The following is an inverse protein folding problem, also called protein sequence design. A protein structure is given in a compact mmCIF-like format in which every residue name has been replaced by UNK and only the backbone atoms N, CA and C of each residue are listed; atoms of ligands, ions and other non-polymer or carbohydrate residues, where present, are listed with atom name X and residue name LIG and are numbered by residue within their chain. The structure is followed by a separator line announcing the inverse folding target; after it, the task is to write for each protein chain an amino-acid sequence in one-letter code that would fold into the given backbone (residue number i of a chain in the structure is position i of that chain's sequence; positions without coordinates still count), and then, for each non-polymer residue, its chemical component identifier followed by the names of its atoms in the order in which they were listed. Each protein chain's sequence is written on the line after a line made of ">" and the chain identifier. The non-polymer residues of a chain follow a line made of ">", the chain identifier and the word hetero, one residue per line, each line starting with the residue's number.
data_IF_980793086145
#
_entry.id   IF_980793086145
#
_cell.length_a   1.000
_cell.length_b   1.000
_cell.length_c   1.000
_cell.angle_alpha   90.00
_cell.angle_beta   90.00
_cell.angle_gamma   90.00
#
_symmetry.space_group_name_H-M   'P 1'
#
loop_
_entity.id
_entity.type
_entity.pdbx_description
1 polymer ?
#
# COMPACT_ATOMS: atom_id res chain seq x y z
N UNK A 1 9.55 4.30 -15.43
CA UNK A 1 10.61 2.84 -15.21
C UNK A 1 11.41 4.14 -13.86
N UNK A 2 11.91 2.90 -12.75
CA UNK A 2 12.52 3.88 -11.62
C UNK A 2 13.93 4.19 -12.08
N UNK A 3 14.20 5.55 -11.46
CA UNK A 3 15.86 5.72 -11.65
C UNK A 3 16.68 5.09 -11.31
N UNK A 4 18.03 4.95 -11.72
CA UNK A 4 19.04 4.14 -11.20
C UNK A 4 19.35 4.96 -9.90
N UNK A 5 19.71 5.67 -9.28
CA UNK A 5 19.98 6.25 -8.11
C UNK A 5 18.99 5.73 -7.18
N UNK A 6 17.61 5.36 -7.34
CA UNK A 6 16.59 5.29 -6.34
C UNK A 6 16.86 4.09 -5.46
N UNK A 7 16.51 3.90 -4.30
CA UNK A 7 17.21 2.93 -3.72
C UNK A 7 16.38 1.35 -4.15
N UNK A 8 15.45 1.67 -4.90
CA UNK A 8 14.44 0.60 -5.14
C UNK A 8 14.52 -0.26 -6.46
N UNK A 9 16.02 0.76 -7.14
CA UNK A 9 16.00 0.18 -8.41
C UNK A 9 17.23 -0.47 -7.97
N UNK A 10 17.85 -0.28 -6.67
CA UNK A 10 19.33 -0.78 -6.29
C UNK A 10 19.09 -1.96 -5.46
N UNK A 11 18.41 -2.17 -4.32
CA UNK A 11 17.70 -3.42 -3.50
C UNK A 11 17.08 -3.93 -4.90
N UNK A 12 17.06 -5.24 -4.61
CA UNK A 12 16.75 -6.20 -5.55
C UNK A 12 14.87 -6.02 -5.35
N UNK A 13 14.00 -7.20 -5.71
CA UNK A 13 13.12 -7.37 -6.12
C UNK A 13 12.29 -7.35 -4.67
N UNK A 14 10.89 -7.11 -4.73
CA UNK A 14 10.35 -7.04 -3.40
C UNK A 14 9.98 -8.32 -3.36
N UNK A 15 9.77 -9.02 -2.24
CA UNK A 15 8.98 -10.22 -1.85
C UNK A 15 7.50 -10.79 -2.57
N UNK A 16 6.83 -9.01 -2.79
CA UNK A 16 5.76 -9.33 -3.43
C UNK A 16 5.94 -9.30 -5.06
N UNK A 17 5.21 -9.83 -5.68
CA UNK A 17 4.66 -10.28 -7.45
C UNK A 17 4.44 -8.35 -7.55
N UNK A 18 5.37 -8.20 -8.81
CA UNK A 18 5.34 -6.97 -9.78
C UNK A 18 4.29 -6.08 -9.50
N UNK A 19 3.15 -7.06 -9.75
CA UNK A 19 1.74 -6.75 -10.05
C UNK A 19 1.34 -6.22 -8.86
N UNK A 20 1.83 -6.87 -7.05
CA UNK A 20 0.94 -5.93 -6.06
C UNK A 20 1.83 -5.34 -5.34
N UNK A 21 3.05 -4.16 -6.08
CA UNK A 21 3.44 -3.53 -5.76
C UNK A 21 3.29 -2.36 -5.93
N UNK A 22 2.79 -1.59 -4.64
CA UNK A 22 2.35 0.09 -4.87
C UNK A 22 3.65 0.52 -4.65
N UNK A 23 4.22 1.86 -5.46
CA UNK A 23 5.18 2.83 -5.47
C UNK A 23 4.36 4.66 -4.79
N UNK A 24 4.98 4.92 -4.41
CA UNK A 24 4.77 6.59 -4.29
C UNK A 24 6.56 7.03 -4.67
N UNK A 25 6.02 8.36 -5.29
CA UNK A 25 7.46 8.96 -5.90
C UNK A 25 6.80 10.58 -5.55
N UNK A 26 7.99 11.21 -4.75
CA UNK A 26 8.27 12.77 -5.40
C UNK A 26 8.52 13.36 -6.42
N UNK A 27 9.30 12.74 -7.32
CA UNK A 27 9.37 13.84 -8.81
C UNK A 27 9.41 12.43 -9.54
N UNK A 28 9.15 13.35 -10.96
CA UNK A 28 9.23 12.51 -12.24
C UNK A 28 10.06 13.38 -12.64
N UNK A 29 11.23 12.68 -13.43
CA UNK A 29 12.62 13.13 -14.19
C UNK A 29 12.15 12.83 -15.95
N UNK A 30 12.46 13.27 -16.30
CA UNK A 30 12.73 13.46 -17.52
C UNK A 30 14.76 13.16 -18.23
N UNK A 31 14.87 11.97 -18.83
CA UNK A 31 16.31 11.94 -19.33
C UNK A 31 16.36 13.07 -20.11
N UNK A 32 17.78 12.92 -20.41
CA UNK A 32 18.33 14.45 -21.05
C UNK A 32 17.89 14.45 -22.93
N UNK A 33 17.37 13.58 -23.19
CA UNK A 33 17.20 13.06 -24.71
C UNK A 33 15.80 13.11 -25.28
N UNK A 34 14.82 13.18 -23.33
CA UNK A 34 13.52 13.38 -23.62
C UNK A 34 12.94 12.28 -23.75
N UNK A 35 13.07 10.87 -23.93
CA UNK A 35 12.88 9.38 -24.44
C UNK A 35 12.09 9.05 -23.14
N UNK A 36 12.60 9.04 -22.30
CA UNK A 36 12.18 8.23 -21.24
C UNK A 36 11.86 9.14 -19.83
N UNK A 37 11.33 8.69 -19.00
CA UNK A 37 10.90 9.47 -18.39
C UNK A 37 11.23 8.18 -16.46
N UNK A 38 11.58 8.71 -15.42
CA UNK A 38 12.08 8.38 -14.32
C UNK A 38 11.59 9.11 -13.31
N UNK A 39 10.56 8.10 -12.04
CA UNK A 39 10.75 8.58 -11.13
C UNK A 39 12.31 8.42 -10.27
N UNK A 40 12.33 9.19 -9.43
CA UNK A 40 12.84 9.48 -8.51
C UNK A 40 12.17 9.40 -6.85
N UNK A 41 13.13 9.09 -6.00
CA UNK A 41 12.85 9.13 -4.55
C UNK A 41 11.39 8.30 -4.51
N UNK A 42 11.56 7.02 -5.16
CA UNK A 42 10.34 6.06 -4.72
C UNK A 42 10.46 5.17 -3.32
N UNK A 43 9.25 5.39 -2.76
CA UNK A 43 9.02 4.78 -1.69
C UNK A 43 7.78 3.27 -1.99
N UNK A 44 8.10 1.81 -1.66
CA UNK A 44 7.42 1.04 -1.45
C UNK A 44 6.29 1.49 -0.26
N UNK A 45 5.02 1.70 -0.83
CA UNK A 45 3.07 1.78 0.07
C UNK A 45 2.63 0.75 -0.24
N UNK A 46 2.64 0.11 1.06
CA UNK A 46 1.37 -1.20 1.48
C UNK A 46 0.86 -1.08 1.12
N UNK A 47 -0.11 -1.98 0.00
CA UNK A 47 -1.59 -1.87 -0.29
C UNK A 47 -2.81 -1.06 0.33
N UNK A 48 -2.82 -1.75 1.74
CA UNK A 48 -4.01 -1.83 2.63
C UNK A 48 -3.20 0.02 2.79
N UNK A 49 -2.18 1.18 3.15
CA UNK A 49 -1.92 2.22 3.41
C UNK A 49 -2.36 2.62 2.31
N UNK A 50 -2.43 2.83 0.76
CA UNK A 50 -2.90 3.41 -0.35
C UNK A 50 -4.41 3.37 -0.02
N UNK A 51 -5.07 2.40 0.48
CA UNK A 51 -6.57 2.13 0.29
C UNK A 51 -6.94 3.22 1.59
N UNK A 52 -5.97 3.00 2.63
CA UNK A 52 -6.27 4.23 3.79
C UNK A 52 -6.24 5.27 3.75
N UNK A 53 -5.17 5.88 2.75
CA UNK A 53 -4.94 7.22 2.59
C UNK A 53 -4.98 7.68 1.14
N UNK A 54 -4.98 7.15 0.24
CA UNK A 54 -5.07 7.31 -0.92
C UNK A 54 -6.26 8.19 -1.71
N UNK A 55 -6.82 8.59 -3.16
CA UNK A 55 -7.72 8.65 -3.43
C UNK A 55 -8.97 8.56 -3.37
N UNK A 56 -10.24 8.50 -3.89
CA UNK A 56 -11.52 8.32 -4.10
C UNK A 56 -12.03 6.80 -4.07
N UNK A 57 -12.41 6.10 -2.96
CA UNK A 57 -13.09 4.94 -3.32
C UNK A 57 -14.09 4.60 -3.82
N UNK A 58 -14.56 4.01 -5.09
CA UNK A 58 -15.52 3.32 -5.27
C UNK A 58 -15.50 1.65 -5.37
N UNK A 59 -16.67 0.75 -4.32
CA UNK A 59 -16.77 -0.20 -4.17
C UNK A 59 -17.47 -0.80 -5.40
N UNK A 60 -17.18 -1.61 -6.27
CA UNK A 60 -17.58 -2.49 -7.29
C UNK A 60 -17.90 -4.33 -7.18
N UNK A 61 -18.66 -4.71 -7.65
CA UNK A 61 -19.06 -5.85 -7.24
C UNK A 61 -19.23 -6.43 -6.89
N UNK A 62 -20.46 -5.48 -5.92
CA UNK A 62 -21.22 -5.66 -4.44
C UNK A 62 -19.68 -6.26 -3.57
N UNK A 63 -18.93 -5.11 -3.14
CA UNK A 63 -17.85 -4.89 -2.44
C UNK A 63 -16.76 -5.92 -2.76
N UNK A 64 -16.26 -7.21 -3.61
CA UNK A 64 -15.69 -7.72 -3.76
C UNK A 64 -14.31 -6.95 -4.53
N UNK A 65 -14.29 -5.77 -5.06
CA UNK A 65 -13.36 -4.79 -5.44
C UNK A 65 -13.36 -3.56 -4.92
N UNK A 66 -12.69 -2.54 -4.21
CA UNK A 66 -12.11 -1.10 -4.32
C UNK A 66 -11.42 -0.73 -5.41
N UNK A 67 -12.12 0.25 -6.28
CA UNK A 67 -11.63 1.01 -7.37
C UNK A 67 -11.17 2.37 -6.95
N UNK A 68 -9.47 2.60 -6.85
CA UNK A 68 -8.95 4.16 -6.57
C UNK A 68 -8.63 4.78 -7.34
N UNK A 69 -9.54 6.13 -7.46
CA UNK A 69 -9.69 7.30 -8.75
C UNK A 69 -9.67 6.96 -9.79
N UNK A 70 -10.90 5.52 -9.98
CA UNK A 70 -11.15 4.62 -11.27
C UNK A 70 -9.67 4.07 -12.10
N UNK A 71 -8.47 4.18 -11.67
CA UNK A 71 -7.20 3.52 -12.51
C UNK A 71 -6.47 2.15 -11.20
N UNK A 72 -6.75 2.30 -10.05
CA UNK A 72 -6.31 0.93 -8.92
C UNK A 72 -6.93 0.42 -8.39
N UNK A 73 -7.00 -0.95 -8.76
CA UNK A 73 -8.34 -1.90 -8.21
C UNK A 73 -7.53 -2.74 -7.00
N UNK A 74 -8.45 -2.74 -6.08
CA UNK A 74 -7.75 -3.69 -4.75
C UNK A 74 -8.90 -4.66 -5.02
N UNK A 75 -8.40 -6.26 -4.54
CA UNK A 75 -9.17 -7.22 -4.87
C UNK A 75 -9.10 -8.14 -3.43
N UNK A 76 -9.77 -8.65 -2.89
CA UNK A 76 -9.60 -9.63 -1.68
C UNK A 76 -9.51 -11.09 -2.53
N UNK A 77 -8.78 -12.02 -2.18
CA UNK A 77 -9.14 -13.19 -2.36
C UNK A 77 -10.21 -14.42 -0.99
N UNK A 78 -11.07 -15.11 -2.05
CA UNK A 78 -12.14 -15.29 -1.01
C UNK A 78 -13.11 -14.67 -0.73
N UNK A 79 -14.34 -15.06 0.75
CA UNK A 79 -15.14 -14.09 0.54
C UNK A 79 -14.44 -12.59 1.42
N UNK A 80 -13.96 -11.69 0.82
CA UNK A 80 -13.58 -10.92 1.58
C UNK A 80 -13.88 -9.50 1.30
N UNK A 81 -15.31 -9.22 0.99
CA UNK A 81 -16.13 -8.32 1.22
C UNK A 81 -16.71 -7.61 2.39
N UNK A 82 -16.09 -8.55 3.44
CA UNK A 82 -16.09 -7.84 4.73
C UNK A 82 -15.24 -7.28 5.28
N UNK A 83 -14.13 -7.42 4.96
CA UNK A 83 -12.70 -6.97 5.24
C UNK A 83 -12.72 -5.45 4.04
N UNK A 84 -13.35 -5.48 2.98
CA UNK A 84 -13.64 -4.19 2.35
C UNK A 84 -14.41 -3.31 2.90
N UNK A 85 -15.57 -3.98 3.11
CA UNK A 85 -16.46 -3.45 3.91
C UNK A 85 -15.79 -2.54 5.02
N UNK A 86 -15.13 -2.86 5.84
CA UNK A 86 -14.50 -2.98 7.34
C UNK A 86 -13.72 -1.22 6.91
N UNK A 87 -12.55 -1.68 5.54
CA UNK A 87 -11.28 -1.20 5.35
C UNK A 87 -12.34 0.35 5.00
N UNK A 88 -13.28 0.31 4.57
CA UNK A 88 -14.07 1.98 4.33
C UNK A 88 -14.77 2.64 5.48
N UNK A 89 -15.43 1.27 6.67
CA UNK A 89 -15.72 2.11 7.74
C UNK A 89 -14.71 2.73 8.42
N UNK A 90 -13.63 2.34 8.46
CA UNK A 90 -12.18 2.45 9.04
C UNK A 90 -11.68 4.30 8.84
N UNK A 91 -11.97 3.84 6.96
CA UNK A 91 -11.70 5.09 6.62
C UNK A 91 -12.38 6.98 6.84
N UNK A 92 -14.26 6.35 6.88
CA UNK A 92 -14.54 7.45 7.35
C UNK A 92 -14.76 7.72 8.70
N UNK A 93 -14.23 6.94 10.20
CA UNK A 93 -13.42 6.49 11.42
C UNK A 93 -13.04 7.90 11.22
N UNK A 94 -11.80 7.77 10.56
CA UNK A 94 -10.28 8.44 10.32
C UNK A 94 -10.44 9.54 9.78
N UNK A 95 -11.28 10.14 8.30
CA UNK A 95 -11.28 11.23 8.16
C UNK A 95 -12.21 12.03 8.88
N UNK A 96 -13.24 11.09 9.37
CA UNK A 96 -14.19 12.26 10.72
C UNK A 96 -13.07 12.98 11.78
N UNK A 97 -12.12 12.04 12.33
CA UNK A 97 -10.88 12.42 13.29
C UNK A 97 -10.26 13.29 13.07
N UNK A 98 -9.97 13.28 11.35
CA UNK A 98 -9.17 14.19 10.72
C UNK A 98 -9.72 15.72 10.45
N UNK A 99 -11.18 15.67 10.65
CA UNK A 99 -12.20 16.53 10.23
C UNK A 99 -12.15 17.23 11.39
N UNK A 100 -12.42 16.71 12.83
CA UNK A 100 -12.38 17.42 14.13
C UNK A 100 -11.16 18.18 14.92
N UNK A 101 -9.91 16.98 14.02
CA UNK A 101 -8.48 17.75 14.46
C UNK A 101 -8.37 18.84 13.54
N UNK A 102 -8.77 19.17 12.40
CA UNK A 102 -8.49 20.33 11.96
C UNK A 102 -9.79 21.82 12.30
N UNK A 103 -10.69 21.11 12.75
CA UNK A 103 -11.73 22.14 13.52
C UNK A 103 -10.94 22.62 14.76
N UNK A 104 -11.00 21.83 15.47
CA UNK A 104 -10.06 22.06 16.89
C UNK A 104 -9.10 22.61 16.66
N UNK A 105 -8.11 22.80 15.85
CA UNK A 105 -6.94 23.68 15.20
C UNK A 105 -7.42 24.96 15.07
N UNK A 106 -8.39 25.36 14.21
CA UNK A 106 -8.80 26.18 13.96
C UNK A 106 -9.41 27.33 15.05
N UNK A 107 -9.94 26.40 15.55
CA UNK A 107 -10.93 27.19 16.68
C UNK A 107 -9.74 27.27 17.87
N UNK A 108 -9.39 28.42 18.64
CA UNK A 108 -8.53 28.76 19.41
C UNK A 108 -8.79 28.84 20.75
N UNK A 109 -9.83 27.30 20.67
CA UNK A 109 -10.42 27.27 22.28
C UNK A 109 -9.78 26.00 23.13
N UNK A 110 -8.58 26.69 24.24
CA UNK A 110 -7.60 25.57 24.26
C UNK A 110 -8.03 24.20 25.06
N UNK A 111 -9.10 23.85 24.57
CA UNK A 111 -9.26 22.01 24.85
C UNK A 111 -8.81 21.60 23.95
N UNK A 112 -7.53 21.39 24.28
CA UNK A 112 -6.58 21.06 23.26
C UNK A 112 -6.87 19.77 22.41
N UNK A 113 -6.33 19.03 21.76
CA UNK A 113 -6.65 18.15 20.69
C UNK A 113 -5.78 16.80 21.53
N UNK A 114 -4.96 17.02 22.21
CA UNK A 114 -3.53 16.02 22.98
C UNK A 114 -4.84 15.45 23.66
N UNK A 115 -6.14 15.80 24.30
CA UNK A 115 -6.98 14.64 25.43
C UNK A 115 -8.44 14.26 24.46
N UNK A 116 -8.05 14.43 23.09
CA UNK A 116 -9.15 13.38 22.83
C UNK A 116 -9.36 12.02 22.77
N UNK A 117 -9.53 10.84 23.95
CA UNK A 117 -9.01 9.69 23.78
C UNK A 117 -9.87 9.01 22.31
N UNK A 118 -10.95 9.51 22.07
CA UNK A 118 -11.06 8.60 20.34
C UNK A 118 -9.84 8.89 20.01
N UNK A 119 -9.27 9.93 19.48
CA UNK A 119 -8.19 10.32 18.38
C UNK A 119 -7.00 8.96 18.73
N UNK A 120 -6.83 9.13 20.11
CA UNK A 120 -5.49 7.78 20.76
C UNK A 120 -6.11 6.66 20.48
N UNK A 121 -7.22 5.89 20.82
CA UNK A 121 -7.62 4.56 20.00
C UNK A 121 -7.65 4.51 18.64
N UNK A 122 -7.87 5.03 18.09
CA UNK A 122 -8.04 5.18 16.11
C UNK A 122 -6.78 5.63 15.92
N UNK A 123 -5.67 6.16 16.32
CA UNK A 123 -4.18 6.43 15.90
C UNK A 123 -3.34 5.17 16.25
N UNK A 124 -3.80 4.55 17.57
CA UNK A 124 -3.18 3.14 17.84
C UNK A 124 -3.39 2.30 16.82
N UNK A 125 -4.77 2.30 17.09
CA UNK A 125 -5.73 1.02 15.57
C UNK A 125 -5.04 1.49 14.72
N UNK A 126 -4.66 2.38 13.97
CA UNK A 126 -4.26 2.69 12.72
C UNK A 126 -2.61 2.11 13.03
N UNK A 127 -2.23 2.45 13.39
CA UNK A 127 -0.35 2.24 13.87
C UNK A 127 -0.23 0.54 13.76
N UNK A 128 -1.37 -0.13 14.45
CA UNK A 128 -1.43 -1.68 14.70
C UNK A 128 -2.06 -2.43 13.19
N UNK A 129 -2.70 -1.59 12.94
CA UNK A 129 -3.16 -2.46 11.21
C UNK A 129 -2.27 -2.02 9.98
N UNK A 130 -1.45 -1.09 10.17
CA UNK A 130 -0.20 -1.27 9.44
C UNK A 130 0.82 -2.14 9.38
N UNK A 131 1.16 -1.85 10.76
CA UNK A 131 2.18 -2.71 11.37
C UNK A 131 2.07 -4.15 11.43
N UNK A 132 1.09 -5.10 11.29
CA UNK A 132 0.59 -6.07 11.09
C UNK A 132 0.60 -6.09 9.44
N UNK A 133 0.31 -5.39 8.83
CA UNK A 133 0.43 -5.70 6.79
C UNK A 133 1.97 -5.80 6.58
N UNK A 134 2.67 -4.63 7.69
CA UNK A 134 4.31 -4.99 7.01
C UNK A 134 5.13 -5.91 7.32
N UNK A 135 4.72 -7.08 8.54
CA UNK A 135 5.22 -7.92 8.82
C UNK A 135 5.00 -9.23 7.98
N UNK A 136 3.66 -9.21 7.59
CA UNK A 136 3.06 -9.72 6.15
C UNK A 136 3.44 -10.46 5.02
N UNK A 137 4.97 -9.09 4.83
CA UNK A 137 5.56 -8.97 3.14
C UNK A 137 6.85 -9.91 3.55
N UNK A 138 7.05 -9.68 4.40
CA UNK A 138 8.28 -10.78 5.24
C UNK A 138 8.17 -12.10 5.49
N UNK A 139 7.07 -12.44 5.42
CA UNK A 139 6.68 -14.29 5.85
C UNK A 139 6.26 -14.79 4.34
N UNK A 140 6.40 -14.70 3.57
CA UNK A 140 6.44 -15.03 2.01
C UNK A 140 7.69 -15.69 1.50
N UNK A 141 8.46 -16.00 2.33
CA UNK A 141 9.76 -17.36 2.23
C UNK A 141 9.15 -18.68 2.80
N UNK A 142 8.22 -18.73 1.73
CA UNK A 142 7.38 -20.08 2.12
C UNK A 142 7.79 -21.02 0.47
N UNK A 143 9.76 -20.65 0.50
CA UNK A 143 9.92 -21.73 -0.63
C UNK A 143 10.74 -22.82 0.09
N UNK A 144 10.17 -24.40 0.18
CA UNK A 144 11.13 -25.01 1.05
C UNK A 144 12.03 -25.75 0.66
N UNK A 145 13.32 -25.76 1.15
CA UNK A 145 14.34 -25.95 0.87
C UNK A 145 14.05 -27.56 0.00
N UNK A 146 14.57 -27.20 -0.87
CA UNK A 146 14.81 -28.52 -2.16
C UNK A 146 13.91 -28.12 -3.30
N UNK A 147 13.18 -27.68 -3.42
CA UNK A 147 12.14 -27.16 -4.38
C UNK A 147 13.17 -26.36 -5.55
N UNK A 148 14.49 -26.25 -5.73
CA UNK A 148 15.32 -25.63 -6.67
C UNK A 148 16.51 -26.19 -7.09
N UNK A 149 16.10 -27.75 -7.89
CA UNK A 149 16.31 -28.56 -8.55
C UNK A 149 15.63 -29.37 -9.17
N UNK A 150 16.05 -29.72 -10.63
CA UNK A 150 16.13 -30.86 -11.22
C UNK A 150 15.00 -30.61 -12.59
N UNK A 151 15.21 -31.31 -13.90
CA UNK A 151 16.44 -31.52 -14.41
C UNK A 151 16.43 -30.23 -15.80
N UNK A 152 17.21 -29.87 -16.24
CA UNK A 152 17.55 -30.06 -17.38
C UNK A 152 17.39 -31.57 -18.59
N UNK A 153 16.30 -31.87 -19.72
CA UNK A 153 16.65 -32.94 -20.52
C UNK A 153 17.09 -32.28 -21.59
N UNK A 154 18.21 -32.86 -21.19
CA UNK A 154 19.59 -33.13 -22.20
C UNK A 154 18.93 -33.90 -23.24
N UNK A 155 19.16 -33.26 -24.32
CA UNK A 155 18.70 -34.05 -26.00
C UNK A 155 19.87 -34.75 -26.21
N UNK A 156 19.67 -36.35 -26.50
CA UNK A 156 20.31 -36.90 -26.98
C UNK A 156 19.51 -37.81 -28.13
N UNK A 157 20.16 -37.22 -29.14
CA UNK A 157 19.75 -37.81 -30.53
C UNK A 157 20.07 -39.54 -30.59
N UNK A 158 19.59 -40.18 -31.14
CA UNK A 158 19.79 -41.84 -31.72
C UNK A 158 19.00 -42.35 -32.95
#
# INVERSE_FOLDING_TARGET
>A
MMHPSSLNAIQGRPSAPAEDQVYAFTTLARNVSGNTLFMRDTTLVPPLAALLFGGRLEARRNFQELMMDDWLPFKTLGHGAHALQLVLEFRKAKDRMLNRAFRSLSEQTGRGLAHDPVREILAKGLVTLLDANGRRSEREDWVPEGWGMRKEVRNDRS
#
